data_IF_556771500922
#
_entry.id   IF_556771500922
#
_cell.length_a   1.000
_cell.length_b   1.000
_cell.length_c   1.000
_cell.angle_alpha   90.00
_cell.angle_beta   90.00
_cell.angle_gamma   90.00
#
_symmetry.space_group_name_H-M   'P 1'
#
loop_
_entity.id
_entity.type
_entity.pdbx_description
1 polymer ?
#
# COMPACT_ATOMS: atom_id res chain seq x y z
N UNK A 1 -17.49 5.40 20.14
CA UNK A 1 -16.29 4.36 20.25
C UNK A 1 -16.13 2.71 20.47
N UNK A 2 -16.98 2.22 21.36
CA UNK A 2 -16.83 1.10 21.54
C UNK A 2 -18.23 0.17 20.92
N UNK A 3 -19.13 0.93 20.09
CA UNK A 3 -19.80 -0.24 19.51
C UNK A 3 -19.27 -0.32 17.82
N UNK A 4 -18.56 0.37 17.15
CA UNK A 4 -17.47 -0.50 16.13
C UNK A 4 -16.23 -1.53 16.27
N UNK A 5 -16.35 -1.75 17.36
CA UNK A 5 -14.79 -2.93 17.75
C UNK A 5 -14.58 -3.86 16.52
N UNK A 6 -15.51 -4.19 15.63
CA UNK A 6 -15.48 -5.26 14.29
C UNK A 6 -16.16 -4.52 13.36
N UNK A 7 -16.82 -3.12 12.57
CA UNK A 7 -16.91 -2.44 11.64
C UNK A 7 -15.44 -1.81 10.98
N UNK A 8 -15.67 -1.72 9.60
CA UNK A 8 -14.38 -1.14 9.06
C UNK A 8 -14.96 0.28 9.35
N UNK A 9 -14.40 1.46 9.83
CA UNK A 9 -14.27 2.41 9.95
C UNK A 9 -14.69 3.27 8.01
N UNK A 10 -15.34 4.27 8.42
CA UNK A 10 -15.69 5.24 7.22
C UNK A 10 -14.36 5.62 6.39
N UNK A 11 -14.11 5.97 5.27
CA UNK A 11 -12.59 6.89 4.44
C UNK A 11 -12.35 7.95 5.66
N UNK A 12 -13.30 8.54 5.68
CA UNK A 12 -13.16 10.25 6.77
C UNK A 12 -13.03 9.78 8.10
N UNK A 13 -12.92 8.81 8.37
CA UNK A 13 -12.47 8.50 10.14
C UNK A 13 -11.29 8.01 9.88
N UNK A 14 -10.89 7.35 9.06
CA UNK A 14 -9.38 7.14 8.57
C UNK A 14 -8.45 7.66 8.42
N UNK A 15 -8.83 9.02 7.36
CA UNK A 15 -7.84 10.13 6.78
C UNK A 15 -7.85 11.17 7.97
N UNK A 16 -9.05 11.17 9.32
CA UNK A 16 -9.01 12.18 10.13
C UNK A 16 -7.88 11.75 11.13
N UNK A 17 -7.98 10.35 11.50
CA UNK A 17 -7.16 9.75 12.45
C UNK A 17 -5.57 9.68 11.50
N UNK A 18 -5.30 9.29 11.09
CA UNK A 18 -3.68 9.01 9.98
C UNK A 18 -3.59 10.52 9.97
N UNK A 19 -4.34 11.94 9.34
CA UNK A 19 -3.93 13.26 9.98
C UNK A 19 -3.20 13.21 11.48
N UNK A 20 -3.88 13.31 11.87
CA UNK A 20 -3.98 13.34 13.60
C UNK A 20 -2.65 12.83 14.35
N UNK A 21 -2.28 11.52 13.77
CA UNK A 21 -1.00 10.78 14.43
C UNK A 21 0.15 11.50 13.20
N UNK A 22 0.04 11.47 11.39
CA UNK A 22 1.12 12.40 11.15
C UNK A 22 1.43 14.24 11.75
N UNK A 23 0.35 14.79 12.20
CA UNK A 23 0.63 16.28 12.58
C UNK A 23 1.72 15.81 13.79
N UNK A 24 1.21 14.61 14.34
CA UNK A 24 2.55 14.08 15.62
C UNK A 24 3.76 13.92 15.37
N UNK A 25 3.95 13.67 14.11
CA UNK A 25 5.03 12.64 13.23
C UNK A 25 5.13 11.11 14.15
N UNK A 26 3.66 10.90 14.51
CA UNK A 26 3.50 9.33 15.06
C UNK A 26 3.00 8.05 14.17
N UNK A 27 2.76 8.55 12.93
CA UNK A 27 2.04 7.53 12.03
C UNK A 27 3.42 6.52 11.18
N UNK A 28 4.45 6.43 11.34
CA UNK A 28 4.90 5.85 10.67
C UNK A 28 6.33 5.31 12.12
N UNK A 29 6.11 4.76 12.66
CA UNK A 29 7.09 4.86 13.74
C UNK A 29 8.06 3.67 13.13
N UNK A 30 8.01 3.10 12.02
CA UNK A 30 8.87 2.31 11.74
C UNK A 30 9.92 2.94 10.16
N UNK A 31 9.50 3.91 9.61
CA UNK A 31 10.43 4.30 8.66
C UNK A 31 11.49 5.21 8.75
N UNK A 32 12.40 5.07 8.33
CA UNK A 32 13.42 6.09 8.31
C UNK A 32 13.33 7.44 8.58
N UNK A 33 14.19 8.31 9.48
CA UNK A 33 14.31 9.66 9.85
C UNK A 33 14.02 9.95 8.54
N UNK A 34 14.73 10.45 7.83
CA UNK A 34 14.80 11.01 6.20
C UNK A 34 13.46 10.94 5.91
N UNK A 35 12.62 9.87 5.58
CA UNK A 35 11.61 9.77 5.46
C UNK A 35 9.99 10.53 6.27
N UNK A 36 10.17 10.74 7.76
CA UNK A 36 9.01 11.19 8.41
C UNK A 36 8.95 9.89 9.71
N UNK A 37 10.33 9.26 9.59
CA UNK A 37 9.61 8.43 11.00
C UNK A 37 10.23 9.04 12.06
N UNK A 38 9.91 8.65 13.13
CA UNK A 38 10.07 9.63 14.57
C UNK A 38 11.57 9.17 15.01
N UNK A 39 12.00 8.44 14.72
CA UNK A 39 13.61 7.84 14.70
C UNK A 39 13.35 7.06 16.26
N UNK A 40 12.18 6.52 16.81
CA UNK A 40 11.76 5.82 18.30
C UNK A 40 12.67 4.40 18.33
N UNK A 41 13.49 4.16 19.23
CA UNK A 41 13.52 2.68 20.03
C UNK A 41 12.36 1.87 20.03
N UNK A 42 12.80 0.68 19.52
CA UNK A 42 11.99 -0.60 19.99
C UNK A 42 11.03 -0.54 21.29
N UNK A 43 11.44 0.27 22.13
CA UNK A 43 10.61 0.17 23.57
C UNK A 43 9.65 1.27 23.16
N UNK A 44 10.28 2.55 22.97
CA UNK A 44 8.94 3.56 22.29
C UNK A 44 7.77 3.29 21.34
N UNK A 45 8.50 2.29 20.55
CA UNK A 45 7.26 1.12 19.34
C UNK A 45 6.33 0.60 20.57
N UNK A 46 7.25 -0.57 21.45
CA UNK A 46 6.19 -1.34 21.95
C UNK A 46 5.06 -0.33 22.96
N UNK A 47 5.70 0.92 23.39
CA UNK A 47 4.76 1.23 24.30
C UNK A 47 3.72 2.37 23.54
N UNK A 48 3.81 2.71 22.70
CA UNK A 48 2.89 3.40 21.72
C UNK A 48 1.90 2.07 20.97
N UNK A 49 2.02 0.73 20.54
CA UNK A 49 1.72 -0.25 20.47
C UNK A 49 0.36 -0.23 21.26
N UNK A 50 1.00 -0.90 22.36
CA UNK A 50 0.73 -1.01 23.40
C UNK A 50 -0.68 0.23 24.17
N UNK A 51 0.03 1.41 23.90
CA UNK A 51 -1.04 2.36 24.25
C UNK A 51 -2.72 2.58 23.65
N UNK A 52 -2.18 2.20 22.08
CA UNK A 52 -2.82 2.54 20.91
C UNK A 52 -4.28 1.18 21.16
N UNK A 53 -3.25 -0.46 21.62
CA UNK A 53 -4.04 -1.46 22.06
C UNK A 53 -4.83 -1.31 23.28
N UNK A 54 -4.68 -0.66 24.40
CA UNK A 54 -5.25 -0.36 25.28
C UNK A 54 -6.60 0.81 25.46
N UNK A 55 -6.05 1.70 24.49
CA UNK A 55 -7.34 3.05 24.21
C UNK A 55 -8.11 2.49 23.02
N UNK A 56 -8.33 1.18 22.65
CA UNK A 56 -9.13 0.76 21.09
C UNK A 56 -8.92 1.91 20.17
N UNK A 57 -7.64 2.57 19.97
CA UNK A 57 -7.29 3.40 19.06
C UNK A 57 -7.35 3.04 17.65
N UNK A 58 -8.02 3.25 16.63
CA UNK A 58 -8.07 2.49 15.40
C UNK A 58 -6.59 2.61 14.76
N UNK A 59 -6.44 1.34 13.72
CA UNK A 59 -5.53 1.08 13.13
C UNK A 59 -5.46 2.07 12.05
N UNK A 60 -4.33 2.24 11.70
CA UNK A 60 -3.89 3.00 10.29
C UNK A 60 -3.87 1.78 9.27
N UNK A 61 -4.51 2.42 8.23
CA UNK A 61 -4.77 1.71 6.67
C UNK A 61 -3.35 1.16 6.14
N UNK A 62 -2.89 0.10 5.90
CA UNK A 62 -1.51 -0.36 6.02
C UNK A 62 -1.17 -0.31 4.63
N UNK A 63 -1.98 -0.56 3.69
CA UNK A 63 -1.41 -0.60 2.53
C UNK A 63 -0.08 0.34 1.52
N UNK A 64 -0.45 1.69 1.91
CA UNK A 64 0.52 2.82 1.52
C UNK A 64 1.90 2.51 2.08
N UNK A 65 1.45 2.72 3.89
CA UNK A 65 2.53 3.51 4.80
C UNK A 65 3.23 2.26 4.57
N UNK A 66 2.57 0.81 5.49
CA UNK A 66 3.05 -0.17 5.78
C UNK A 66 3.62 -1.12 4.73
N UNK A 67 3.01 -1.29 3.53
CA UNK A 67 3.45 -2.39 2.37
C UNK A 67 4.19 -1.46 1.42
N UNK A 68 3.56 -0.88 0.46
CA UNK A 68 4.04 -0.22 -0.67
C UNK A 68 5.19 0.94 -0.20
N UNK A 69 4.97 1.77 0.40
CA UNK A 69 6.16 2.83 1.17
C UNK A 69 7.37 2.19 1.13
N UNK A 70 8.19 0.78 2.09
CA UNK A 70 9.07 0.67 1.74
C UNK A 70 9.69 -0.08 0.44
N UNK A 71 9.07 -0.52 -0.17
CA UNK A 71 9.86 -0.82 -1.45
C UNK A 71 9.75 0.54 -2.37
N UNK A 72 9.40 1.28 -2.32
CA UNK A 72 9.60 2.62 -2.82
C UNK A 72 10.76 3.37 -1.89
N UNK A 73 11.07 2.96 -0.97
CA UNK A 73 12.02 3.70 -0.17
C UNK A 73 13.35 3.31 -0.88
N UNK A 74 13.50 1.85 -0.84
CA UNK A 74 14.29 1.08 -1.03
C UNK A 74 14.70 1.17 -2.33
N UNK A 75 13.64 1.38 -3.41
CA UNK A 75 13.61 0.72 -5.07
C UNK A 75 13.20 1.81 -5.70
N UNK A 76 12.31 2.64 -5.27
CA UNK A 76 11.80 4.02 -6.36
C UNK A 76 13.24 4.91 -6.10
N UNK A 77 12.56 5.06 -7.43
CA UNK A 77 13.68 6.89 -8.30
C UNK A 77 13.14 7.88 -7.17
N UNK A 78 14.14 8.91 -6.94
CA UNK A 78 13.71 10.23 -6.31
C UNK A 78 12.77 10.71 -6.17
N UNK A 79 12.47 10.88 -7.91
CA UNK A 79 10.73 11.45 -8.21
C UNK A 79 9.48 10.73 -7.94
N UNK A 80 9.92 9.42 -7.64
CA UNK A 80 8.62 8.40 -7.06
C UNK A 80 8.78 8.46 -6.01
N UNK A 81 9.86 8.71 -4.70
CA UNK A 81 9.61 8.60 -4.02
C UNK A 81 9.04 10.33 -3.06
N UNK A 82 9.57 11.23 -3.97
CA UNK A 82 9.22 12.73 -3.88
C UNK A 82 7.52 12.82 -4.12
N UNK A 83 6.81 11.73 -4.86
CA UNK A 83 5.55 12.32 -5.16
C UNK A 83 4.59 11.02 -4.63
N UNK A 84 5.30 9.89 -4.31
CA UNK A 84 4.45 9.63 -3.34
C UNK A 84 4.55 8.85 -1.89
N UNK A 85 5.38 9.40 -1.57
CA UNK A 85 5.48 9.06 -0.03
C UNK A 85 5.04 9.94 1.01
N UNK A 86 4.99 11.88 0.52
CA UNK A 86 4.56 12.90 1.21
C UNK A 86 2.87 12.84 0.84
N UNK A 87 2.09 12.25 -0.03
CA UNK A 87 0.60 11.89 -0.14
C UNK A 87 0.60 10.47 0.30
N UNK A 88 1.32 9.62 0.55
CA UNK A 88 1.21 8.52 1.66
C UNK A 88 0.64 8.80 2.98
N UNK A 89 1.67 9.30 3.70
CA UNK A 89 1.54 10.38 5.18
C UNK A 89 0.24 10.90 5.38
N UNK A 90 0.13 12.28 4.29
CA UNK A 90 -1.29 13.39 4.32
C UNK A 90 -2.34 12.35 4.10
N UNK A 91 -2.48 11.39 4.03
CA UNK A 91 -3.87 10.50 3.43
C UNK A 91 -4.37 10.86 2.11
N UNK A 92 -3.84 11.69 1.37
CA UNK A 92 -4.40 12.39 0.03
C UNK A 92 -4.45 11.40 -0.69
N UNK A 93 -3.37 10.05 -0.84
CA UNK A 93 -3.65 8.82 -1.70
C UNK A 93 -3.94 7.52 -1.15
N UNK A 94 -4.97 7.20 -1.26
CA UNK A 94 -5.23 5.89 -0.62
C UNK A 94 -4.59 4.46 -1.72
N UNK A 95 -4.20 3.71 -1.22
CA UNK A 95 -3.85 2.33 -1.39
C UNK A 95 -4.79 1.52 -1.38
N UNK A 96 -4.44 0.15 -2.26
CA UNK A 96 -4.64 -1.15 -2.30
C UNK A 96 -3.60 -2.51 -2.86
N UNK A 97 -3.82 -3.70 -2.68
CA UNK A 97 -2.82 -4.13 -3.02
C UNK A 97 -3.15 -5.21 -3.89
N UNK A 98 -2.37 -6.14 -5.20
CA UNK A 98 -3.04 -5.96 -6.04
C UNK A 98 -1.94 -7.21 -6.30
N UNK A 99 -2.10 -8.24 -5.35
CA UNK A 99 -0.98 -9.88 -5.70
C UNK A 99 -1.86 -10.57 -6.20
N UNK A 100 -3.25 -11.47 -5.30
CA UNK A 100 -3.51 -12.69 -5.32
C UNK A 100 -4.40 -12.62 -6.95
N UNK A 101 -4.38 -13.88 -7.46
CA UNK A 101 -5.49 -13.99 -8.68
C UNK A 101 -6.17 -15.07 -8.68
N UNK A 102 -7.28 -15.46 -9.52
CA UNK A 102 -7.91 -16.83 -8.80
C UNK A 102 -6.87 -17.56 -9.14
N UNK A 103 -5.87 -17.89 -9.86
CA UNK A 103 -4.54 -19.21 -9.80
C UNK A 103 -3.53 -18.81 -9.15
N UNK A 104 -3.38 -17.59 -8.18
CA UNK A 104 -1.93 -17.66 -7.59
C UNK A 104 -2.69 -16.63 -6.25
N UNK A 105 -2.33 -17.67 -5.34
CA UNK A 105 -2.19 -17.17 -3.76
C UNK A 105 -1.41 -17.50 -3.07
N UNK A 106 -1.76 -18.74 -2.43
CA UNK A 106 -0.25 -19.45 -1.48
C UNK A 106 1.03 -19.69 -2.88
N UNK A 107 0.65 -20.10 -3.98
CA UNK A 107 1.81 -20.02 -5.14
C UNK A 107 2.26 -17.91 -5.74
N UNK A 108 2.48 -17.73 -5.23
CA UNK A 108 2.25 -15.94 -5.61
C UNK A 108 2.87 -15.96 -6.65
N UNK A 109 4.02 -16.73 -6.93
CA UNK A 109 5.01 -16.83 -8.24
C UNK A 109 3.73 -17.13 -8.89
N UNK A 110 2.97 -17.86 -9.32
CA UNK A 110 2.18 -17.94 -10.79
C UNK A 110 1.01 -16.56 -11.19
N UNK A 111 1.03 -15.89 -10.98
CA UNK A 111 0.63 -14.51 -11.34
C UNK A 111 0.45 -14.70 -12.85
N UNK A 112 -0.39 -14.30 -13.74
CA UNK A 112 -0.88 -14.39 -14.83
C UNK A 112 -1.28 -13.11 -15.24
N UNK A 113 -1.00 -12.13 -14.43
CA UNK A 113 -1.39 -10.66 -14.64
C UNK A 113 -0.16 -10.17 -15.68
N UNK A 114 -0.54 -9.52 -16.51
CA UNK A 114 0.50 -9.23 -17.72
C UNK A 114 0.79 -8.21 -18.22
N UNK A 115 1.73 -7.72 -17.92
CA UNK A 115 2.43 -6.30 -18.44
C UNK A 115 3.72 -6.46 -19.45
N UNK A 116 2.95 -5.57 -20.33
CA UNK A 116 3.50 -5.41 -21.90
C UNK A 116 4.29 -4.02 -22.06
N UNK A 117 5.43 -3.89 -21.99
CA UNK A 117 5.92 -2.72 -22.10
C UNK A 117 6.24 -2.02 -23.80
N UNK A 118 4.74 -0.72 -23.79
CA UNK A 118 5.14 -0.11 -24.96
C UNK A 118 6.14 1.22 -25.16
N UNK A 119 6.82 0.99 -24.49
CA UNK A 119 8.14 2.55 -24.48
C UNK A 119 7.76 3.14 -23.28
N UNK A 120 6.74 4.33 -22.95
CA UNK A 120 6.04 5.16 -22.82
C UNK A 120 5.23 4.79 -22.11
N UNK A 121 4.43 3.50 -21.79
CA UNK A 121 3.40 3.04 -20.98
C UNK A 121 3.34 1.44 -20.78
N UNK A 122 3.04 0.63 -20.15
CA UNK A 122 2.69 -0.32 -19.65
C UNK A 122 1.29 -0.85 -19.95
N UNK A 123 1.04 -1.74 -20.64
CA UNK A 123 0.02 -2.70 -20.99
C UNK A 123 -0.56 -3.35 -19.86
N UNK A 124 -1.07 -3.25 -19.64
CA UNK A 124 -1.76 -4.20 -18.47
C UNK A 124 -3.03 -5.38 -18.78
N UNK A 125 -3.14 -6.74 -18.39
CA UNK A 125 -4.37 -7.35 -19.07
C UNK A 125 -4.10 -8.58 -17.62
N UNK A 126 -5.43 -8.82 -16.93
CA UNK A 126 -5.25 -8.97 -16.32
C UNK A 126 -6.48 -9.01 -14.89
N UNK A 127 -6.45 -10.14 -13.87
CA UNK A 127 -7.33 -10.22 -12.92
C UNK A 127 -7.15 -10.13 -11.19
N UNK A 128 -7.08 -9.56 -10.76
CA UNK A 128 -6.80 -9.68 -9.08
C UNK A 128 -7.83 -9.94 -8.14
N UNK A 129 -7.73 -10.66 -7.25
CA UNK A 129 -8.76 -10.92 -5.98
C UNK A 129 -8.54 -10.77 -5.10
N UNK A 130 -9.72 -10.02 -3.78
CA UNK A 130 -9.01 -10.40 -2.15
C UNK A 130 -8.62 -8.81 -1.81
N UNK A 131 -8.73 -7.56 -3.13
CA UNK A 131 -8.03 -6.41 -3.08
C UNK A 131 -8.96 -5.86 -2.36
N UNK A 132 -8.73 -5.38 -0.76
CA UNK A 132 -9.09 -5.03 -0.04
C UNK A 132 -9.41 -3.46 -0.71
N UNK A 133 -10.59 -2.50 0.12
CA UNK A 133 -10.47 -1.29 -0.53
C UNK A 133 -10.47 -0.86 -1.99
N UNK A 134 -10.48 -1.65 -3.00
CA UNK A 134 -10.03 -2.01 -4.02
C UNK A 134 -11.13 -0.01 -4.68
N UNK A 135 -12.39 -0.21 -4.38
CA UNK A 135 -13.27 0.32 -4.63
C UNK A 135 -13.04 2.22 -4.21
N UNK A 136 -12.06 2.03 -3.34
CA UNK A 136 -11.72 3.55 -3.05
C UNK A 136 -10.18 4.17 -2.73
N UNK A 137 -9.47 3.27 -3.28
CA UNK A 137 -8.02 3.46 -3.79
C UNK A 137 -7.57 4.17 -4.58
N UNK A 138 -7.00 4.96 -4.40
CA UNK A 138 -6.09 5.82 -5.61
C UNK A 138 -5.26 5.29 -6.57
N UNK A 139 -4.40 4.60 -5.63
CA UNK A 139 -3.46 3.39 -6.15
C UNK A 139 -3.32 2.17 -5.73
N UNK A 140 -2.85 1.55 -7.07
CA UNK A 140 -2.66 -0.23 -6.36
C UNK A 140 -1.09 -0.01 -7.05
N UNK A 141 -0.57 -1.05 -5.77
CA UNK A 141 0.57 -1.51 -6.36
C UNK A 141 0.45 -3.12 -6.72
N UNK A 142 0.71 -3.48 -7.75
CA UNK A 142 0.36 -4.72 -7.62
C UNK A 142 1.66 -6.10 -8.39
N UNK A 143 1.70 -6.95 -8.14
CA UNK A 143 2.89 -7.84 -8.55
C UNK A 143 2.04 -8.60 -10.75
N UNK A 144 3.03 -8.00 -11.28
CA UNK A 144 2.26 -8.56 -12.44
C UNK A 144 3.70 -8.74 -13.48
N UNK A 145 3.27 -9.98 -14.29
CA UNK A 145 4.56 -10.47 -15.09
C UNK A 145 5.34 -9.67 -16.00
N UNK A 146 6.08 -9.62 -16.51
CA UNK A 146 6.65 -8.46 -17.41
C UNK A 146 7.66 -9.61 -18.13
N UNK A 147 8.06 -10.51 -17.60
CA UNK A 147 8.99 -11.15 -18.37
C UNK A 147 8.28 -12.72 -18.39
N UNK A 148 7.60 -13.44 -19.38
CA UNK A 148 7.15 -14.39 -19.49
C UNK A 148 8.52 -15.52 -19.71
N UNK A 149 9.42 -15.69 -20.15
CA UNK A 149 10.65 -16.35 -20.53
C UNK A 149 11.34 -16.75 -19.13
N UNK A 150 11.62 -15.57 -18.29
CA UNK A 150 12.09 -15.59 -17.39
C UNK A 150 11.79 -16.91 -16.12
N UNK A 151 12.58 -17.71 -16.02
CA UNK A 151 12.08 -18.39 -13.93
C UNK A 151 11.11 -17.76 -13.41
N UNK A 152 9.97 -18.26 -12.99
CA UNK A 152 8.99 -18.14 -12.57
C UNK A 152 8.45 -16.63 -11.87
N UNK A 153 10.07 -16.88 -10.49
CA UNK A 153 9.63 -15.37 -10.16
C UNK A 153 10.48 -14.21 -10.12
N UNK A 154 11.44 -14.39 -11.49
CA UNK A 154 12.28 -13.30 -11.62
C UNK A 154 11.85 -12.72 -12.90
N UNK A 155 10.59 -13.31 -13.39
CA UNK A 155 9.74 -12.42 -14.34
C UNK A 155 8.37 -11.51 -13.84
N UNK A 156 8.38 -11.26 -12.56
CA UNK A 156 7.60 -10.89 -11.90
C UNK A 156 8.29 -8.95 -11.19
N UNK A 157 7.67 -7.93 -11.61
CA UNK A 157 7.78 -6.85 -11.39
C UNK A 157 6.55 -5.91 -10.16
N UNK A 158 7.02 -5.25 -9.91
CA UNK A 158 6.33 -4.27 -9.05
C UNK A 158 5.76 -3.10 -9.63
N UNK A 159 4.82 -2.75 -9.60
CA UNK A 159 3.97 -1.94 -10.76
C UNK A 159 2.78 -0.88 -9.92
N UNK A 160 3.45 0.40 -10.13
CA UNK A 160 2.37 1.34 -9.44
C UNK A 160 1.42 1.70 -10.42
N UNK A 161 0.42 1.45 -10.36
CA UNK A 161 -1.01 2.05 -11.40
C UNK A 161 -2.26 2.28 -10.49
N UNK A 162 -2.10 3.60 -11.61
CA UNK A 162 -4.04 5.00 -11.01
C UNK A 162 -4.79 4.16 -11.39
N UNK A 163 -5.70 4.06 -10.10
CA UNK A 163 -7.09 3.47 -9.76
C UNK A 163 -7.94 4.06 -10.81
N UNK A 164 -7.98 5.21 -11.09
CA UNK A 164 -8.67 6.33 -12.05
C UNK A 164 -8.59 5.72 -13.80
N UNK A 165 -7.80 5.12 -14.03
CA UNK A 165 -7.25 4.64 -15.36
C UNK A 165 -8.77 3.60 -15.83
N UNK A 166 -9.54 4.09 -17.00
CA UNK A 166 -10.79 3.96 -17.49
C UNK A 166 -10.56 2.13 -17.55
N UNK A 167 -8.97 1.69 -18.08
CA UNK A 167 -9.10 0.51 -18.14
C UNK A 167 -9.36 -0.37 -16.85
N UNK A 168 -9.47 0.20 -15.44
CA UNK A 168 -9.22 -0.55 -14.43
C UNK A 168 -10.52 -0.75 -14.23
N UNK A 169 -11.61 -1.87 -13.56
CA UNK A 169 -13.14 -2.33 -13.19
C UNK A 169 -12.27 -2.66 -11.46
N UNK A 170 -13.51 -2.63 -10.52
CA UNK A 170 -13.58 -2.54 -9.31
C UNK A 170 -14.95 -3.55 -9.05
N UNK A 171 -15.01 -4.72 -8.77
CA UNK A 171 -16.32 -5.20 -8.71
C UNK A 171 -16.26 -6.34 -6.88
#
# INVERSE_FOLDING_TARGET
>A
MAENRNSYLPKEDHERWQKALNDKGWLVPDWPVEFGGPGWSTTQKYIFDTEMANHNAPGIMPFGVRMCAPVIMKFGSDEQKQRFLPRMLSGEDWWCQGYSEPGAGSDLANVQTIGEDQGDHWLVNGQKIWTSYADKADWIFALIRTDRDAPKHKGISFLLMDMSDPGVETR
#
